data_IF_043457276133
#
_entry.id   IF_043457276133
#
_cell.length_a   1.000
_cell.length_b   1.000
_cell.length_c   1.000
_cell.angle_alpha   90.00
_cell.angle_beta   90.00
_cell.angle_gamma   90.00
#
_symmetry.space_group_name_H-M   'P 1'
#
loop_
_entity.id
_entity.type
_entity.pdbx_description
1 polymer ?
#
# COMPACT_ATOMS: atom_id res chain seq x y z
N UNK A 1 27.61 17.63 -4.78
CA UNK A 1 27.34 17.92 -4.03
C UNK A 1 26.72 16.85 -3.04
N UNK A 2 26.51 16.50 -2.10
CA UNK A 2 25.61 15.47 -1.07
C UNK A 2 24.77 15.69 -0.51
N UNK A 3 23.71 16.16 -0.44
CA UNK A 3 22.71 16.83 0.02
C UNK A 3 22.27 15.82 1.40
N UNK A 4 22.50 15.70 2.41
CA UNK A 4 22.43 14.81 3.68
C UNK A 4 20.98 15.43 4.46
N UNK A 5 19.95 14.29 4.39
CA UNK A 5 18.95 14.90 4.79
C UNK A 5 18.89 13.90 6.02
N UNK A 6 18.83 14.41 7.48
CA UNK A 6 18.47 14.09 8.66
C UNK A 6 17.39 14.06 9.40
N UNK A 7 16.67 12.92 9.34
CA UNK A 7 15.39 12.39 10.03
C UNK A 7 15.40 11.79 11.91
N UNK A 8 14.14 11.85 12.20
CA UNK A 8 14.40 12.18 13.57
C UNK A 8 14.43 10.05 13.74
N UNK A 9 14.73 9.50 13.14
CA UNK A 9 14.99 8.25 13.61
C UNK A 9 14.32 6.68 14.04
N UNK A 10 13.35 6.80 12.83
CA UNK A 10 12.75 5.45 12.79
C UNK A 10 13.76 4.51 11.68
N UNK A 11 14.04 3.46 11.72
CA UNK A 11 14.73 2.45 10.87
C UNK A 11 14.05 1.38 10.16
N UNK A 12 12.34 1.41 10.72
CA UNK A 12 12.04 0.36 10.05
C UNK A 12 10.56 0.49 9.68
N UNK A 13 11.06 -0.39 8.27
CA UNK A 13 10.21 0.53 6.76
C UNK A 13 8.62 -0.40 7.15
N UNK A 14 8.63 -1.50 7.84
CA UNK A 14 7.66 -2.25 7.85
C UNK A 14 6.19 -1.49 9.12
N UNK A 15 7.49 -1.20 10.06
CA UNK A 15 6.28 -0.33 10.88
C UNK A 15 5.65 0.73 10.54
N UNK A 16 6.78 1.59 9.73
CA UNK A 16 5.80 2.51 8.96
C UNK A 16 4.73 2.50 8.37
N UNK A 17 4.76 1.68 7.63
CA UNK A 17 3.79 1.28 6.58
C UNK A 17 2.57 0.71 7.59
N UNK A 18 2.66 -0.25 8.23
CA UNK A 18 2.09 -0.81 9.09
C UNK A 18 1.14 -0.09 9.98
N UNK A 19 1.54 1.20 10.31
CA UNK A 19 1.20 2.13 11.00
C UNK A 19 0.31 3.39 10.73
N UNK A 20 0.95 3.78 8.55
CA UNK A 20 0.38 4.79 8.11
C UNK A 20 -0.58 4.19 7.29
N UNK A 21 -1.36 2.99 7.78
CA UNK A 21 -2.35 2.63 7.00
C UNK A 21 -2.47 2.69 5.32
N UNK A 22 -1.12 2.75 4.79
CA UNK A 22 -0.55 3.18 3.69
C UNK A 22 -1.57 2.55 2.42
N UNK A 23 -1.98 1.14 2.52
CA UNK A 23 -2.13 0.92 1.56
C UNK A 23 -4.21 0.94 1.36
N UNK A 24 -4.39 0.76 2.45
CA UNK A 24 -6.19 1.21 2.93
C UNK A 24 -6.64 3.11 2.58
N UNK A 25 -5.99 3.34 3.07
CA UNK A 25 -6.35 4.96 2.84
C UNK A 25 -6.45 5.28 1.20
N UNK A 26 -7.94 5.64 1.48
CA UNK A 26 -8.26 6.16 0.31
C UNK A 26 -7.69 7.65 -0.91
N UNK A 27 -6.92 7.93 -0.02
CA UNK A 27 -6.08 9.23 0.06
C UNK A 27 -5.35 9.42 1.44
N UNK A 28 -3.96 9.58 1.34
CA UNK A 28 -3.05 10.01 2.67
C UNK A 28 -3.66 11.35 3.46
N UNK A 29 -4.82 11.05 4.33
CA UNK A 29 -5.40 12.39 5.04
C UNK A 29 -4.31 13.22 5.79
N UNK A 30 -3.03 12.19 6.19
CA UNK A 30 -2.43 12.44 7.40
C UNK A 30 -0.64 12.35 6.55
N UNK A 31 -0.88 11.62 5.36
CA UNK A 31 1.20 11.09 5.27
C UNK A 31 1.30 11.88 4.22
N UNK A 32 1.54 12.87 3.71
CA UNK A 32 2.11 13.31 2.09
C UNK A 32 3.36 12.69 2.01
N UNK A 33 3.61 11.96 0.74
CA UNK A 33 4.84 11.13 0.46
C UNK A 33 5.56 12.11 0.12
N UNK A 34 6.48 13.10 -0.26
CA UNK A 34 7.12 13.51 -0.51
C UNK A 34 8.47 12.61 -1.36
N UNK A 35 8.51 13.05 -3.20
CA UNK A 35 9.32 12.14 -3.44
C UNK A 35 10.14 12.85 -3.95
N UNK A 36 11.78 12.90 -3.81
CA UNK A 36 12.67 13.87 -4.62
C UNK A 36 13.57 13.30 -5.58
N UNK A 37 12.70 13.97 -6.83
CA UNK A 37 14.12 13.71 -8.21
C UNK A 37 14.99 14.48 -8.77
N UNK A 38 15.92 13.99 -8.85
CA UNK A 38 17.04 14.55 -9.06
C UNK A 38 16.99 15.03 -10.43
N UNK A 39 17.50 16.54 -10.98
CA UNK A 39 17.55 16.81 -12.27
C UNK A 39 18.96 17.90 -12.48
N UNK A 40 19.22 18.20 -13.55
CA UNK A 40 20.78 18.34 -13.60
C UNK A 40 21.47 18.95 -12.83
N UNK A 41 21.26 19.93 -12.12
CA UNK A 41 20.89 21.21 -11.17
C UNK A 41 20.01 21.32 -10.30
N UNK A 42 19.13 20.79 -9.69
CA UNK A 42 18.03 21.00 -8.69
C UNK A 42 17.19 19.32 -8.42
N UNK A 43 16.70 19.45 -7.54
CA UNK A 43 15.73 18.75 -6.89
C UNK A 43 14.48 18.90 -7.24
N UNK A 44 13.66 18.03 -7.73
CA UNK A 44 12.01 18.12 -7.90
C UNK A 44 11.57 17.47 -6.75
N UNK A 45 10.50 18.45 -6.05
CA UNK A 45 9.88 17.72 -5.16
C UNK A 45 8.84 17.28 -5.66
N UNK A 46 7.85 16.23 -5.53
CA UNK A 46 6.70 15.81 -6.03
C UNK A 46 5.93 15.02 -4.66
N UNK A 47 4.73 15.83 -4.35
CA UNK A 47 3.66 15.38 -3.57
C UNK A 47 3.00 13.90 -3.88
N UNK A 48 3.09 12.72 -3.53
CA UNK A 48 2.32 12.12 -3.95
C UNK A 48 0.76 11.90 -3.23
N UNK A 49 -0.03 11.84 -3.54
CA UNK A 49 -1.31 11.20 -2.36
C UNK A 49 -1.89 10.16 -2.45
N UNK A 50 -1.23 8.80 -3.22
CA UNK A 50 -1.12 7.39 -2.91
C UNK A 50 0.08 6.85 -3.22
N UNK A 51 -0.09 5.80 -2.03
CA UNK A 51 0.99 4.80 -2.41
C UNK A 51 1.86 4.43 -3.20
N UNK A 52 0.57 3.87 -4.10
CA UNK A 52 1.13 3.03 -5.06
C UNK A 52 1.67 3.55 -6.42
N UNK A 53 1.45 5.20 -6.48
CA UNK A 53 2.12 5.82 -7.49
C UNK A 53 3.37 5.87 -7.27
N UNK A 54 4.27 5.59 -5.94
CA UNK A 54 5.53 5.49 -5.58
C UNK A 54 6.11 4.19 -6.96
N UNK A 55 5.28 2.91 -6.99
CA UNK A 55 5.82 1.77 -7.98
C UNK A 55 5.63 2.67 -9.45
N UNK A 56 5.48 3.46 -9.91
CA UNK A 56 5.77 4.26 -10.79
C UNK A 56 7.29 4.42 -11.20
N UNK A 57 7.53 4.96 -10.11
CA UNK A 57 9.34 5.21 -10.29
C UNK A 57 10.29 4.40 -9.40
N UNK A 58 11.74 5.24 -10.43
CA UNK A 58 12.68 3.96 -10.26
C UNK A 58 13.08 4.31 -8.59
N UNK A 59 13.46 2.59 -8.58
CA UNK A 59 13.74 2.09 -7.18
C UNK A 59 14.79 2.90 -5.91
N UNK A 60 16.24 3.81 -6.71
CA UNK A 60 16.62 4.37 -6.21
C UNK A 60 16.13 5.62 -6.07
N UNK A 61 14.78 5.72 -5.78
CA UNK A 61 14.19 7.38 -6.03
C UNK A 61 13.95 7.65 -4.30
N UNK A 62 14.23 8.48 -3.80
CA UNK A 62 14.33 8.99 -2.57
C UNK A 62 12.79 9.52 -2.18
N UNK A 63 12.28 9.07 -0.71
CA UNK A 63 10.88 9.29 -0.17
C UNK A 63 11.15 9.61 0.82
N UNK A 64 10.09 10.75 1.15
CA UNK A 64 10.07 11.02 2.81
C UNK A 64 8.47 11.13 3.06
N UNK A 65 8.47 10.23 3.84
CA UNK A 65 7.05 9.93 4.77
C UNK A 65 6.81 10.26 5.84
N UNK A 66 5.29 11.25 6.14
CA UNK A 66 5.26 12.32 7.46
C UNK A 66 4.67 10.92 8.17
N UNK A 67 4.98 10.79 9.45
CA UNK A 67 4.17 9.43 10.38
C UNK A 67 2.97 9.70 10.89
N UNK A 68 2.40 9.05 10.80
CA UNK A 68 0.75 9.26 11.48
C UNK A 68 1.21 9.65 13.36
N UNK A 69 1.69 10.27 13.36
CA UNK A 69 1.92 10.46 15.03
C UNK A 69 1.19 12.05 15.46
N UNK A 70 1.38 11.66 17.04
CA UNK A 70 0.69 12.84 17.90
C UNK A 70 1.71 14.45 17.23
N UNK A 71 3.18 14.19 17.25
CA UNK A 71 3.50 14.99 16.71
C UNK A 71 3.94 15.62 14.98
N UNK A 72 3.90 16.69 14.83
CA UNK A 72 3.33 16.71 13.29
C UNK A 72 4.61 17.15 12.46
N UNK A 73 5.72 16.10 13.00
CA UNK A 73 7.31 16.95 12.72
C UNK A 73 7.91 15.68 12.57
N UNK A 74 7.50 14.27 12.46
CA UNK A 74 8.25 12.74 12.60
C UNK A 74 8.16 12.67 11.21
N UNK A 75 9.60 12.61 10.48
CA UNK A 75 9.68 11.86 9.34
C UNK A 75 10.33 10.50 9.11
N UNK A 76 9.80 9.78 8.10
CA UNK A 76 10.59 8.43 8.09
C UNK A 76 11.12 8.46 6.40
N UNK A 77 12.46 8.20 6.25
CA UNK A 77 13.03 7.97 5.04
C UNK A 77 12.67 6.84 4.23
N UNK A 78 12.57 6.08 2.91
CA UNK A 78 13.02 5.10 2.17
C UNK A 78 13.20 5.58 0.75
N UNK A 79 13.80 3.91 0.27
CA UNK A 79 13.53 4.21 -1.57
C UNK A 79 12.41 3.72 -1.76
N UNK A 80 12.14 3.80 -3.07
CA UNK A 80 11.09 3.13 -4.06
C UNK A 80 10.89 1.97 -3.86
N UNK A 81 12.17 1.36 -4.19
CA UNK A 81 12.54 0.05 -4.01
C UNK A 81 12.18 -1.18 -2.56
N UNK A 82 12.80 -0.14 -1.52
CA UNK A 82 12.52 -0.75 -0.21
C UNK A 82 10.94 -0.76 0.25
N UNK A 83 10.33 0.15 -0.36
CA UNK A 83 8.52 0.10 -0.71
C UNK A 83 8.22 -1.25 -1.16
N UNK A 84 8.73 -0.80 -2.61
CA UNK A 84 8.18 -2.33 -3.76
C UNK A 84 8.80 -3.64 -3.18
N UNK A 85 9.81 -4.06 -2.32
CA UNK A 85 9.91 -5.14 -1.33
C UNK A 85 8.75 -5.31 -0.36
N UNK A 86 8.56 -4.24 0.58
CA UNK A 86 7.47 -4.43 1.42
C UNK A 86 6.33 -4.67 0.64
N UNK A 87 5.69 -4.22 -0.27
CA UNK A 87 4.55 -4.34 -0.82
C UNK A 87 4.32 -5.65 -1.48
N UNK A 88 5.73 -6.50 -1.72
CA UNK A 88 5.82 -7.48 -2.34
C UNK A 88 5.50 -8.35 -1.28
N UNK A 89 5.80 -8.33 -0.24
CA UNK A 89 5.99 -9.04 1.17
C UNK A 89 4.60 -9.15 1.17
N UNK A 90 4.52 -7.86 1.29
CA UNK A 90 2.65 -7.70 2.03
C UNK A 90 1.99 -8.51 1.28
N UNK A 91 2.19 -8.47 0.23
CA UNK A 91 1.40 -9.30 -1.25
C UNK A 91 1.28 -10.87 -0.97
N UNK A 92 2.33 -11.44 -0.56
CA UNK A 92 3.00 -12.85 -1.13
C UNK A 92 2.15 -13.84 -0.62
N UNK A 93 1.29 -13.53 0.77
CA UNK A 93 0.62 -14.26 1.08
C UNK A 93 -1.13 -14.81 0.49
N UNK A 94 -1.18 -13.28 0.06
CA UNK A 94 -2.64 -13.41 -1.12
C UNK A 94 -2.24 -14.23 -2.43
N UNK A 95 -1.00 -14.60 -2.79
CA UNK A 95 -1.05 -15.20 -3.96
C UNK A 95 -1.20 -16.49 -3.48
N UNK A 96 -1.77 -16.73 -2.43
CA UNK A 96 -2.55 -18.87 -2.17
C UNK A 96 -4.12 -18.40 -2.11
N UNK A 97 -4.69 -17.14 -2.04
CA UNK A 97 -5.81 -16.85 -2.00
C UNK A 97 -6.83 -18.21 -3.00
N UNK A 98 -8.01 -18.34 -2.32
CA UNK A 98 -9.25 -19.20 -2.54
C UNK A 98 -10.42 -18.67 -1.92
N UNK A 99 -11.32 -18.92 -2.32
CA UNK A 99 -12.64 -18.30 -2.83
C UNK A 99 -13.17 -17.05 -2.36
N UNK A 100 -12.63 -16.29 -3.57
CA UNK A 100 -12.56 -14.90 -3.45
C UNK A 100 -13.69 -14.67 -4.09
N UNK A 101 -14.80 -14.00 -3.05
CA UNK A 101 -16.15 -13.60 -3.34
C UNK A 101 -16.05 -12.26 -3.18
N UNK A 102 -16.39 -11.20 -4.17
CA UNK A 102 -16.81 -10.25 -4.31
C UNK A 102 -18.40 -9.72 -3.86
N UNK A 103 -18.71 -9.41 -2.74
CA UNK A 103 -20.25 -8.81 -2.61
C UNK A 103 -20.70 -7.80 -3.10
N UNK A 104 -21.48 -7.40 -3.89
CA UNK A 104 -22.10 -6.45 -4.37
C UNK A 104 -23.23 -6.29 -4.11
N UNK A 105 -24.08 -4.87 -3.55
CA UNK A 105 -25.21 -4.55 -3.04
C UNK A 105 -26.31 -4.77 -4.48
N UNK A 106 -27.45 -4.58 -4.07
CA UNK A 106 -28.75 -4.09 -4.93
C UNK A 106 -28.66 -3.57 -6.22
N UNK A 107 -27.82 -2.52 -5.98
CA UNK A 107 -27.68 -0.97 -6.40
C UNK A 107 -26.07 -1.18 -7.15
N UNK A 108 -25.23 -1.81 -7.47
CA UNK A 108 -24.27 -2.52 -7.36
C UNK A 108 -23.19 -1.92 -7.25
N UNK A 109 -23.32 -1.36 -6.05
CA UNK A 109 -22.19 -0.86 -4.99
C UNK A 109 -21.38 -2.15 -4.05
N UNK A 110 -20.23 -1.61 -4.58
CA UNK A 110 -19.63 -2.91 -4.04
C UNK A 110 -19.74 -2.87 -1.98
N UNK A 111 -19.53 -4.27 -1.80
CA UNK A 111 -20.01 -4.13 0.04
C UNK A 111 -18.62 -4.44 0.73
N UNK A 112 -18.05 -5.92 0.06
CA UNK A 112 -16.74 -6.35 0.84
C UNK A 112 -16.16 -6.99 -0.05
N UNK A 113 -15.26 -7.96 -0.37
CA UNK A 113 -14.57 -8.76 -0.29
C UNK A 113 -13.84 -10.34 0.57
N UNK A 114 -14.17 -10.81 0.17
CA UNK A 114 -14.18 -12.26 1.02
C UNK A 114 -12.72 -13.10 0.43
N UNK A 115 -12.01 -13.52 0.94
CA UNK A 115 -11.26 -14.62 0.83
C UNK A 115 -10.22 -15.44 1.78
N UNK A 116 -9.81 -16.83 1.30
CA UNK A 116 -9.42 -17.27 2.01
C UNK A 116 -7.90 -17.52 1.82
N UNK A 117 -6.28 -17.65 2.52
CA UNK A 117 -5.23 -17.16 2.10
C UNK A 117 -4.46 -18.17 3.12
N UNK A 118 -3.56 -18.39 2.88
CA UNK A 118 -1.88 -19.05 3.76
C UNK A 118 -1.27 -17.80 4.19
N UNK A 119 -1.06 -17.44 5.33
CA UNK A 119 0.04 -16.70 5.76
C UNK A 119 1.12 -17.09 6.11
N UNK A 120 1.78 -16.08 6.27
CA UNK A 120 3.24 -15.83 6.16
C UNK A 120 4.08 -17.52 7.31
N UNK A 121 3.21 -17.53 8.28
CA UNK A 121 3.21 -18.97 9.04
C UNK A 121 2.81 -20.04 8.55
N UNK A 122 1.85 -20.04 7.73
CA UNK A 122 1.03 -21.42 6.79
C UNK A 122 0.11 -21.82 7.73
N UNK A 123 -0.66 -20.07 7.97
CA UNK A 123 -1.87 -20.37 8.88
C UNK A 123 -2.66 -20.37 7.69
N UNK A 124 -4.31 -21.28 7.68
CA UNK A 124 -5.08 -20.42 6.99
C UNK A 124 -5.92 -19.67 7.69
N UNK A 125 -5.98 -18.32 6.74
CA UNK A 125 -6.58 -17.32 7.19
C UNK A 125 -8.13 -16.93 6.39
N UNK A 126 -9.14 -16.61 6.98
CA UNK A 126 -10.15 -16.17 6.45
C UNK A 126 -10.69 -14.61 6.55
N UNK A 127 -10.87 -14.24 6.00
CA UNK A 127 -10.82 -12.35 5.94
C UNK A 127 -11.45 -11.77 5.23
N UNK A 128 -12.22 -10.72 5.47
CA UNK A 128 -13.39 -10.06 5.02
C UNK A 128 -12.71 -8.34 4.28
N UNK A 129 -12.42 -7.83 3.51
CA UNK A 129 -12.33 -6.79 3.56
C UNK A 129 -13.18 -5.69 2.93
N UNK A 130 -13.66 -4.83 3.71
CA UNK A 130 -14.46 -3.34 2.86
C UNK A 130 -13.84 -2.30 2.54
N UNK A 131 -14.48 -1.41 1.96
CA UNK A 131 -13.94 -0.21 1.22
C UNK A 131 -13.60 -0.08 -0.52
N UNK A 132 -14.25 0.47 -0.84
CA UNK A 132 -14.23 0.56 -2.45
C UNK A 132 -12.88 0.59 -2.77
N UNK A 133 -12.38 1.50 -3.24
CA UNK A 133 -10.70 1.34 -3.31
C UNK A 133 -9.60 0.10 -2.72
N UNK A 134 -10.03 0.06 -1.75
CA UNK A 134 -8.89 -1.40 -1.12
C UNK A 134 -9.91 -2.73 -2.11
N UNK A 135 -10.77 -3.17 -2.27
CA UNK A 135 -11.68 -4.11 -2.71
C UNK A 135 -11.26 -4.06 -4.18
N UNK A 136 -11.35 -2.87 -5.29
CA UNK A 136 -10.80 -2.89 -6.73
C UNK A 136 -9.57 -3.50 -6.55
N UNK A 137 -8.58 -2.65 -5.27
CA UNK A 137 -7.03 -2.92 -5.69
C UNK A 137 -6.89 -4.37 -5.30
N UNK A 138 -7.49 -5.14 -4.72
CA UNK A 138 -7.26 -6.36 -4.43
C UNK A 138 -7.88 -7.55 -5.41
N UNK A 139 -8.68 -6.75 -6.29
CA UNK A 139 -9.32 -7.95 -7.35
C UNK A 139 -8.86 -7.79 -8.16
N UNK A 140 -8.22 -6.54 -8.49
CA UNK A 140 -6.77 -6.31 -9.72
C UNK A 140 -5.94 -6.94 -9.74
N UNK A 141 -5.45 -7.17 -7.86
CA UNK A 141 -4.39 -8.23 -7.94
C UNK A 141 -4.79 -9.84 -8.13
N UNK A 142 -5.79 -10.39 -7.67
CA UNK A 142 -6.31 -11.21 -7.82
C UNK A 142 -6.25 -12.00 -9.35
N UNK A 143 -6.99 -11.01 -10.07
CA UNK A 143 -6.24 -10.91 -12.00
C UNK A 143 -5.46 -11.38 -11.81
N UNK A 144 -4.16 -10.63 -11.89
CA UNK A 144 -3.31 -10.31 -12.40
C UNK A 144 -2.00 -11.60 -11.63
N UNK A 145 -2.51 -12.23 -10.97
CA UNK A 145 -2.39 -13.35 -10.19
C UNK A 145 -2.71 -15.26 -10.61
N UNK A 146 -3.92 -14.57 -11.47
CA UNK A 146 -4.98 -15.80 -12.27
C UNK A 146 -5.64 -16.41 -11.41
N UNK A 147 -6.32 -15.70 -9.66
CA UNK A 147 -6.99 -16.13 -9.10
C UNK A 147 -8.35 -15.69 -9.16
N UNK A 148 -9.26 -16.59 -9.26
CA UNK A 148 -10.71 -16.50 -9.97
C UNK A 148 -11.61 -16.07 -8.63
N UNK A 149 -11.92 -14.63 -9.00
CA UNK A 149 -12.62 -14.06 -8.25
C UNK A 149 -14.38 -14.01 -8.93
N UNK A 150 -14.86 -14.65 -7.89
CA UNK A 150 -16.57 -14.83 -7.76
C UNK A 150 -17.63 -13.65 -7.61
N UNK A 151 -18.17 -13.07 -8.20
CA UNK A 151 -19.24 -12.12 -7.59
C UNK A 151 -20.35 -12.60 -7.05
N UNK A 152 -20.64 -12.07 -5.74
CA UNK A 152 -22.20 -12.74 -5.18
C UNK A 152 -23.26 -11.33 -5.02
N UNK A 153 -24.82 -11.16 -5.30
CA UNK A 153 -25.15 -10.31 -5.11
C UNK A 153 -25.72 -10.14 -3.60
N UNK A 154 -25.38 -9.12 -2.46
CA UNK A 154 -26.17 -9.35 -1.36
C UNK A 154 -27.26 -9.48 -1.32
N UNK A 155 -28.31 -10.27 -0.89
CA UNK A 155 -29.59 -10.52 -0.47
C UNK A 155 -29.98 -9.25 0.60
#
# INVERSE_FOLDING_TARGET
MTIQIVTAGRKDVDDFFKLSDVFTAAKLTHTPLLVFIAIEDAVQVRLLDHARDLLSLPDETPVMGQWRGTMRSDFFQFTVGQYRVYAEATLAPLKSATQVVKVVGPQGGVKRLNFEYIDEQGIHVSTSVIGKAEIERLTLFFYAEGIPVTVELSR
#
